data_IF_088491714376
#
_entry.id   IF_088491714376
#
_cell.length_a   1.000
_cell.length_b   1.000
_cell.length_c   1.000
_cell.angle_alpha   90.00
_cell.angle_beta   90.00
_cell.angle_gamma   90.00
#
_symmetry.space_group_name_H-M   'P 1'
#
loop_
_entity.id
_entity.type
_entity.pdbx_description
1 polymer ?
#
# COMPACT_ATOMS: atom_id res chain seq x y z
N UNK A 1 -15.91 -0.15 -22.93
CA UNK A 1 -15.84 0.94 -22.08
C UNK A 1 -16.50 1.13 -20.96
N UNK A 2 -16.04 0.90 -19.62
CA UNK A 2 -16.05 0.76 -18.46
C UNK A 2 -16.77 1.98 -18.16
N UNK A 3 -18.80 2.39 -17.82
CA UNK A 3 -19.12 3.42 -17.28
C UNK A 3 -18.49 3.18 -15.76
N UNK A 4 -17.75 4.37 -15.70
CA UNK A 4 -17.16 5.13 -14.38
C UNK A 4 -18.66 5.72 -13.75
N UNK A 5 -18.20 5.47 -12.53
CA UNK A 5 -19.40 5.63 -11.16
C UNK A 5 -19.74 7.46 -11.68
N UNK A 6 -20.62 7.78 -11.83
CA UNK A 6 -21.82 9.51 -11.53
C UNK A 6 -22.65 9.41 -10.99
N UNK A 7 -22.81 10.15 -10.06
CA UNK A 7 -24.12 10.20 -9.10
C UNK A 7 -24.44 11.71 -8.96
N UNK A 8 -25.73 11.81 -9.60
CA UNK A 8 -26.02 13.57 -9.34
C UNK A 8 -24.76 14.78 -10.18
N UNK A 9 -24.46 13.99 -11.07
CA UNK A 9 -23.42 14.97 -11.94
C UNK A 9 -22.06 15.69 -11.69
N UNK A 10 -21.74 14.94 -9.99
CA UNK A 10 -20.71 14.68 -9.09
C UNK A 10 -19.68 13.50 -9.71
N UNK A 11 -18.71 13.59 -10.63
CA UNK A 11 -17.94 12.69 -9.98
C UNK A 11 -17.59 12.07 -8.74
N UNK A 12 -17.69 10.75 -8.16
CA UNK A 12 -17.08 10.34 -6.93
C UNK A 12 -15.92 10.44 -6.78
N UNK A 13 -15.16 11.72 -7.21
CA UNK A 13 -13.77 12.28 -6.72
C UNK A 13 -13.59 13.79 -6.23
N UNK A 14 -14.98 13.73 -5.79
CA UNK A 14 -14.59 15.12 -4.78
C UNK A 14 -13.93 14.68 -3.44
N UNK A 15 -12.37 14.61 -3.42
CA UNK A 15 -12.13 15.44 -2.45
C UNK A 15 -11.65 14.15 -1.15
N UNK A 16 -11.43 12.91 -1.28
CA UNK A 16 -11.37 11.66 -0.36
C UNK A 16 -9.99 10.98 -0.93
N UNK A 17 -9.07 10.81 -0.34
CA UNK A 17 -7.72 10.33 -0.63
C UNK A 17 -7.80 8.76 -1.14
N UNK A 18 -7.61 8.51 -2.50
CA UNK A 18 -7.87 7.20 -3.52
C UNK A 18 -7.22 5.71 -3.02
N UNK A 19 -6.67 5.92 -2.22
CA UNK A 19 -6.04 5.01 -1.42
C UNK A 19 -6.28 4.68 0.08
N UNK A 20 -7.12 4.32 0.47
CA UNK A 20 -7.39 3.59 2.09
C UNK A 20 -6.84 2.27 2.17
N UNK A 21 -5.24 2.31 2.42
CA UNK A 21 -4.80 0.90 2.93
C UNK A 21 -5.15 0.20 4.12
N UNK A 22 -5.62 -1.32 4.13
CA UNK A 22 -5.76 -2.24 5.48
C UNK A 22 -5.10 -1.62 6.88
N UNK A 23 -5.84 -0.96 7.80
CA UNK A 23 -5.79 -0.70 9.06
C UNK A 23 -4.95 -1.77 9.68
N UNK A 24 -3.37 -1.63 9.87
CA UNK A 24 -2.50 -1.77 10.61
C UNK A 24 -1.93 -2.86 9.40
N UNK A 25 -1.32 -1.96 8.48
CA UNK A 25 -0.31 -1.96 7.49
C UNK A 25 0.90 -2.29 8.29
N UNK A 26 1.74 -3.27 7.74
CA UNK A 26 3.30 -3.65 8.17
C UNK A 26 4.54 -2.45 7.65
N UNK A 27 4.27 -1.98 6.82
CA UNK A 27 5.39 -1.12 6.81
C UNK A 27 4.82 -0.36 4.73
N UNK A 28 5.76 -0.21 3.99
CA UNK A 28 5.69 0.04 2.89
C UNK A 28 6.22 -0.72 1.84
N UNK A 29 5.84 -1.19 0.87
CA UNK A 29 6.59 -2.49 -0.65
C UNK A 29 6.82 -1.09 -1.36
N UNK A 30 8.47 -0.85 -1.78
CA UNK A 30 9.13 0.24 -2.67
C UNK A 30 9.62 -0.83 -4.25
N UNK A 31 9.32 -0.45 -5.22
CA UNK A 31 9.30 -0.64 -6.20
C UNK A 31 10.31 0.49 -7.09
N UNK A 32 11.66 -0.53 -7.80
CA UNK A 32 12.15 0.18 -8.55
C UNK A 32 13.13 -0.19 -10.11
N UNK A 33 13.04 0.43 -10.59
CA UNK A 33 13.81 0.13 -12.04
C UNK A 33 14.99 -0.38 -11.91
N UNK A 34 15.81 0.45 -10.53
CA UNK A 34 17.11 -0.19 -10.72
C UNK A 34 17.49 -1.58 -9.99
N UNK A 35 18.65 -2.13 -10.59
CA UNK A 35 18.69 -3.64 -10.13
C UNK A 35 19.91 -3.65 -8.99
N UNK A 36 19.71 -2.88 -8.44
CA UNK A 36 21.03 -2.72 -7.35
C UNK A 36 20.19 -2.05 -6.02
N UNK A 37 19.93 -3.60 -4.95
CA UNK A 37 18.99 -3.16 -3.65
C UNK A 37 19.46 -2.10 -2.61
N UNK A 38 20.82 -2.28 -2.67
CA UNK A 38 21.40 -1.40 -1.69
C UNK A 38 20.95 0.03 -2.23
N UNK A 39 21.11 0.37 -2.95
CA UNK A 39 21.08 2.17 -3.57
C UNK A 39 19.32 2.02 -2.98
N UNK A 40 18.44 1.24 -3.66
CA UNK A 40 17.30 1.89 -3.62
C UNK A 40 16.37 1.25 -1.91
N UNK A 41 17.40 0.74 -1.23
CA UNK A 41 16.55 0.84 0.22
C UNK A 41 17.47 2.39 0.65
N UNK A 42 18.66 2.69 0.30
CA UNK A 42 19.05 3.83 0.58
C UNK A 42 18.62 4.92 -0.03
N UNK A 43 17.90 4.82 -1.18
CA UNK A 43 16.80 5.79 -1.49
C UNK A 43 15.25 5.90 -0.78
N UNK A 44 15.23 4.97 -0.40
CA UNK A 44 13.51 5.13 0.31
C UNK A 44 13.67 5.39 1.84
N UNK A 45 15.00 5.29 2.77
CA UNK A 45 14.89 5.91 4.28
C UNK A 45 15.44 7.08 3.78
N UNK A 46 16.38 7.18 3.03
CA UNK A 46 16.37 9.10 2.83
C UNK A 46 15.41 9.60 2.07
N UNK A 47 13.96 9.39 1.31
CA UNK A 47 12.84 9.56 0.93
C UNK A 47 11.78 9.93 2.30
N UNK A 48 12.15 8.80 3.14
CA UNK A 48 11.25 8.76 4.16
C UNK A 48 11.49 10.04 5.52
N UNK A 49 13.07 10.32 5.81
CA UNK A 49 13.35 10.57 6.61
C UNK A 49 13.10 12.45 6.06
N UNK A 50 13.40 12.56 4.77
CA UNK A 50 13.28 13.59 3.82
C UNK A 50 12.04 14.53 4.55
N UNK A 51 11.00 13.50 3.65
CA UNK A 51 9.56 14.31 3.61
C UNK A 51 8.68 13.87 4.22
N UNK A 52 9.04 12.48 5.76
CA UNK A 52 7.99 11.94 6.47
C UNK A 52 8.81 12.77 7.62
N UNK A 53 7.95 13.83 8.31
CA UNK A 53 8.34 14.69 9.87
C UNK A 53 8.86 14.19 10.82
N UNK A 54 7.92 12.75 10.96
CA UNK A 54 8.45 11.80 12.27
C UNK A 54 9.11 10.77 11.84
N UNK A 55 9.31 10.57 10.97
CA UNK A 55 10.81 9.96 11.05
C UNK A 55 11.79 10.56 10.38
N UNK A 56 11.99 12.39 10.49
CA UNK A 56 13.27 13.40 10.73
C UNK A 56 13.87 13.07 11.70
N UNK A 57 15.37 13.00 10.97
CA UNK A 57 16.42 12.96 11.59
C UNK A 57 16.47 14.72 12.78
N UNK A 58 15.91 15.59 11.46
CA UNK A 58 16.06 17.19 12.21
C UNK A 58 14.72 17.21 12.89
N UNK A 59 14.58 17.39 14.15
CA UNK A 59 13.35 17.56 14.38
C UNK A 59 13.23 18.90 14.76
N UNK A 60 11.90 19.80 13.99
CA UNK A 60 12.07 20.92 14.47
C UNK A 60 12.18 21.65 16.14
N UNK A 61 12.72 20.74 16.79
CA UNK A 61 12.83 20.75 18.59
C UNK A 61 14.06 20.63 18.96
N UNK A 62 15.12 20.18 17.78
CA UNK A 62 16.79 20.49 18.40
C UNK A 62 16.96 21.67 18.28
N UNK A 63 17.20 22.48 19.46
CA UNK A 63 17.31 23.63 19.57
C UNK A 63 19.44 23.96 19.32
N UNK A 64 19.97 23.10 19.55
CA UNK A 64 21.79 22.76 19.27
C UNK A 64 22.20 21.85 18.68
N UNK A 65 22.98 21.91 18.15
CA UNK A 65 23.82 20.71 17.64
C UNK A 65 24.04 19.56 18.26
N UNK A 66 24.28 19.50 19.62
CA UNK A 66 24.29 18.43 20.43
C UNK A 66 23.03 18.05 20.78
N UNK A 67 21.76 18.14 20.28
CA UNK A 67 20.66 17.79 20.54
C UNK A 67 20.51 17.07 19.17
N UNK A 68 20.99 17.76 17.98
CA UNK A 68 20.89 16.96 16.78
C UNK A 68 21.80 16.04 16.43
N UNK A 69 23.07 15.81 17.21
CA UNK A 69 24.16 14.50 17.65
C UNK A 69 23.26 13.44 18.42
N UNK A 70 22.49 14.03 19.67
CA UNK A 70 22.10 13.16 20.05
C UNK A 70 20.79 12.44 19.67
N UNK A 71 19.97 13.32 18.83
CA UNK A 71 18.93 12.52 17.61
C UNK A 71 19.27 11.66 17.05
N UNK A 72 20.40 11.65 16.13
CA UNK A 72 21.13 11.34 15.08
C UNK A 72 21.26 9.76 15.55
N UNK A 73 21.94 10.09 16.97
CA UNK A 73 22.16 8.93 17.64
C UNK A 73 20.83 8.19 18.12
N UNK A 74 20.09 8.28 18.64
CA UNK A 74 18.58 7.58 19.10
C UNK A 74 18.08 6.89 17.94
N UNK A 75 17.85 7.96 16.26
CA UNK A 75 17.14 7.84 14.90
C UNK A 75 17.22 6.79 14.43
N UNK A 76 18.98 5.96 14.64
CA UNK A 76 19.08 4.76 14.05
C UNK A 76 18.50 3.44 13.83
N UNK A 77 17.33 3.70 14.65
CA UNK A 77 16.59 2.44 14.91
C UNK A 77 14.74 2.33 14.59
N UNK A 78 14.85 3.64 13.68
CA UNK A 78 13.33 3.74 13.62
C UNK A 78 12.93 3.23 12.35
N UNK A 79 13.54 3.24 11.29
CA UNK A 79 12.97 2.21 9.92
C UNK A 79 14.06 1.07 9.99
N UNK A 80 12.86 0.16 9.89
CA UNK A 80 13.81 -1.04 9.25
C UNK A 80 13.66 -1.89 7.46
N UNK A 81 14.82 -1.17 7.13
CA UNK A 81 15.03 -2.11 5.72
C UNK A 81 14.86 -3.74 5.66
N UNK A 82 14.17 -4.24 4.98
CA UNK A 82 14.24 -5.70 5.09
C UNK A 82 14.24 -6.00 3.36
N UNK A 83 15.28 -6.49 2.93
CA UNK A 83 15.63 -6.86 1.90
C UNK A 83 14.80 -7.98 0.78
N UNK A 84 13.71 -7.89 0.21
CA UNK A 84 12.65 -8.93 -0.36
C UNK A 84 13.44 -9.76 -0.95
N UNK A 85 14.63 -9.95 -1.60
CA UNK A 85 15.26 -10.92 -2.05
C UNK A 85 15.35 -10.98 -3.85
N UNK A 86 14.66 -9.88 -3.72
CA UNK A 86 14.07 -9.51 -5.01
C UNK A 86 14.79 -8.10 -5.70
N UNK A 87 15.44 -8.62 -6.72
CA UNK A 87 15.78 -7.15 -7.75
C UNK A 87 15.00 -5.64 -7.85
N UNK A 88 15.31 -4.48 -7.00
CA UNK A 88 14.58 -3.65 -7.28
C UNK A 88 13.11 -3.89 -6.31
N UNK A 89 13.08 -4.57 -5.77
CA UNK A 89 11.72 -4.49 -4.10
C UNK A 89 12.41 -4.68 -3.03
N UNK A 90 12.10 -3.19 -2.37
CA UNK A 90 12.67 -3.15 -0.69
C UNK A 90 10.96 -3.08 0.08
N UNK A 91 11.42 -3.85 0.87
CA UNK A 91 10.08 -3.59 2.15
C UNK A 91 10.10 -2.48 3.24
N UNK A 92 9.89 -1.47 3.60
CA UNK A 92 10.48 -0.94 4.40
C UNK A 92 9.54 -0.81 5.67
N UNK A 93 9.87 -1.44 7.07
CA UNK A 93 8.64 -1.49 8.17
C UNK A 93 9.28 -0.36 9.05
N UNK A 94 8.73 0.26 10.53
CA UNK A 94 9.03 0.70 11.27
C UNK A 94 8.89 -0.08 12.75
N UNK A 95 8.82 0.50 13.67
CA UNK A 95 8.29 0.01 14.77
C UNK A 95 7.44 0.98 15.03
N UNK A 96 6.15 -0.01 15.41
CA UNK A 96 4.90 0.45 15.86
C UNK A 96 5.02 1.45 17.60
N UNK A 97 5.69 1.98 17.15
CA UNK A 97 5.63 3.15 18.31
C UNK A 97 4.36 4.05 18.50
N UNK A 98 3.48 4.83 19.29
CA UNK A 98 2.65 5.69 19.04
C UNK A 98 2.84 7.39 18.87
N UNK A 99 4.25 7.18 18.79
CA UNK A 99 5.04 8.28 17.72
C UNK A 99 5.21 7.85 16.47
N UNK A 100 5.15 7.22 16.47
CA UNK A 100 5.31 6.54 14.60
C UNK A 100 4.53 6.52 13.40
N UNK A 101 3.85 7.27 12.73
CA UNK A 101 2.79 7.56 11.61
C UNK A 101 2.42 5.90 11.34
N UNK A 102 0.75 5.67 11.14
CA UNK A 102 0.75 4.30 10.14
C UNK A 102 1.50 4.21 9.05
N UNK A 103 1.30 3.56 8.23
CA UNK A 103 1.31 3.12 6.55
C UNK A 103 0.84 4.14 5.65
N UNK A 104 -0.01 4.54 6.28
CA UNK A 104 -1.38 5.77 5.00
C UNK A 104 -0.62 6.40 5.25
N UNK A 105 -0.44 7.35 6.51
CA UNK A 105 -0.26 8.67 6.98
C UNK A 105 1.28 8.81 6.15
N UNK A 106 2.10 8.34 6.29
CA UNK A 106 3.69 7.78 4.94
C UNK A 106 3.49 8.54 3.89
N UNK A 107 2.43 7.11 3.39
CA UNK A 107 2.43 7.56 1.82
C UNK A 107 1.04 9.05 1.89
N UNK A 108 0.64 9.13 2.58
CA UNK A 108 -0.15 10.54 2.07
C UNK A 108 0.81 11.55 2.19
N UNK A 109 2.09 11.65 3.18
CA UNK A 109 3.51 12.29 3.35
C UNK A 109 3.80 12.45 1.64
N UNK A 110 4.26 11.17 1.26
CA UNK A 110 4.48 11.14 0.37
C UNK A 110 4.40 12.28 -1.29
N UNK A 111 2.56 11.74 -1.24
CA UNK A 111 2.03 11.98 -2.03
C UNK A 111 2.03 13.47 -2.16
N UNK A 112 2.09 14.06 -1.04
CA UNK A 112 2.37 15.65 -0.96
C UNK A 112 3.32 16.18 -1.48
N UNK A 113 4.60 15.72 -0.98
CA UNK A 113 5.92 15.31 -1.44
C UNK A 113 5.89 15.77 -3.17
N UNK A 114 5.39 14.69 -3.46
CA UNK A 114 5.16 14.41 -5.28
C UNK A 114 4.50 15.57 -5.85
N UNK A 115 3.07 16.23 -5.13
CA UNK A 115 2.30 17.35 -5.63
C UNK A 115 3.23 18.46 -5.14
N UNK A 116 4.23 18.58 -4.49
CA UNK A 116 5.16 19.89 -4.32
C UNK A 116 6.74 19.58 -4.99
N UNK A 117 6.42 18.62 -6.57
CA UNK A 117 7.36 18.14 -7.04
C UNK A 117 9.06 17.71 -6.38
N UNK A 118 8.77 17.38 -5.69
CA UNK A 118 9.96 16.63 -4.56
C UNK A 118 10.51 15.75 -5.92
N UNK A 119 11.74 15.29 -5.68
CA UNK A 119 12.50 13.99 -6.58
C UNK A 119 13.05 12.84 -5.52
N UNK A 120 11.99 11.97 -6.03
CA UNK A 120 12.07 10.04 -5.59
C UNK A 120 12.65 9.45 -6.48
N UNK A 121 14.20 10.08 -6.65
CA UNK A 121 15.30 9.24 -7.44
C UNK A 121 15.02 7.72 -7.57
N UNK A 122 15.10 7.02 -8.97
CA UNK A 122 15.23 5.64 -8.91
C UNK A 122 13.68 4.75 -8.05
N UNK A 123 12.89 5.55 -7.71
CA UNK A 123 11.32 5.02 -7.03
C UNK A 123 10.19 5.21 -7.95
N UNK A 124 10.16 3.77 -8.45
CA UNK A 124 8.62 3.58 -9.39
C UNK A 124 7.74 3.69 -8.58
N UNK A 125 7.59 2.83 -7.83
CA UNK A 125 6.05 2.77 -6.95
C UNK A 125 6.13 2.95 -5.55
N UNK A 126 5.45 2.73 -4.39
CA UNK A 126 5.08 2.90 -2.88
C UNK A 126 3.97 2.41 -2.72
N UNK A 127 3.83 1.47 -2.25
CA UNK A 127 2.54 0.60 -2.01
C UNK A 127 2.27 0.85 -0.13
N UNK A 128 1.77 0.74 0.46
CA UNK A 128 1.38 0.52 2.14
C UNK A 128 1.04 -1.23 1.98
N UNK A 129 1.52 -1.64 2.80
CA UNK A 129 1.25 -3.49 2.44
C UNK A 129 0.99 -3.87 3.93
N UNK A 130 0.01 -5.12 4.04
CA UNK A 130 0.46 -6.09 4.71
C UNK A 130 1.04 -6.80 4.33
N UNK A 131 2.09 -7.25 5.34
CA UNK A 131 3.12 -8.79 5.07
C UNK A 131 2.86 -10.17 5.85
N UNK A 132 2.99 -10.91 5.39
CA UNK A 132 2.69 -12.32 6.16
C UNK A 132 3.97 -13.28 5.51
N UNK A 133 4.87 -14.09 6.64
CA UNK A 133 5.39 -14.63 6.03
C UNK A 133 4.72 -16.36 5.94
N UNK A 134 4.74 -16.63 4.62
CA UNK A 134 4.10 -17.49 3.77
C UNK A 134 3.14 -17.03 2.72
N UNK A 135 3.30 -17.91 1.70
CA UNK A 135 1.82 -18.23 0.64
C UNK A 135 1.18 -19.46 0.39
N UNK A 136 0.96 -20.45 1.21
CA UNK A 136 0.29 -21.70 1.77
C UNK A 136 -1.21 -20.74 1.90
N UNK A 137 -2.15 -21.64 1.19
CA UNK A 137 -3.91 -21.50 1.38
C UNK A 137 -4.33 -20.61 2.58
N UNK A 138 -3.65 -21.35 3.74
CA UNK A 138 -4.07 -20.31 5.10
C UNK A 138 -3.36 -18.54 5.26
N UNK A 139 -2.06 -18.72 4.74
CA UNK A 139 -2.00 -17.59 4.60
C UNK A 139 -1.89 -16.38 4.28
N UNK A 140 -2.35 -17.00 2.68
CA UNK A 140 -3.04 -16.08 1.72
C UNK A 140 -4.49 -15.68 2.08
N UNK A 141 -5.44 -16.48 2.56
CA UNK A 141 -6.72 -16.07 3.81
C UNK A 141 -6.02 -15.34 4.57
N UNK A 142 -5.55 -15.29 5.22
CA UNK A 142 -5.24 -14.63 6.26
C UNK A 142 -4.68 -13.23 5.97
N UNK A 143 -3.89 -13.09 4.57
CA UNK A 143 -3.50 -11.95 4.15
C UNK A 143 -4.89 -10.72 3.69
N UNK A 144 -5.43 -11.73 2.52
CA UNK A 144 -6.65 -11.32 2.54
C UNK A 144 -7.93 -10.86 3.15
N UNK A 145 -7.82 -11.56 3.44
CA UNK A 145 -9.22 -11.59 4.61
C UNK A 145 -8.71 -10.08 5.43
N UNK A 146 -7.52 -9.89 5.89
CA UNK A 146 -7.27 -8.66 6.45
C UNK A 146 -7.09 -7.32 5.52
N UNK A 147 -6.37 -7.61 4.35
CA UNK A 147 -6.54 -6.65 3.52
C UNK A 147 -8.18 -6.19 3.10
N UNK A 148 -8.82 -7.11 2.50
CA UNK A 148 -10.63 -6.77 2.10
C UNK A 148 -10.76 -5.98 3.38
N UNK A 149 -11.18 -6.78 4.59
CA UNK A 149 -11.54 -5.94 5.69
C UNK A 149 -11.52 -4.87 6.24
N UNK A 150 -10.16 -4.56 5.76
CA UNK A 150 -9.48 -2.79 6.59
C UNK A 150 -10.11 -1.71 5.35
N UNK A 151 -9.81 -2.46 4.05
CA UNK A 151 -10.35 -1.37 2.80
C UNK A 151 -11.86 -1.13 2.77
N UNK A 152 -12.65 -2.26 2.91
CA UNK A 152 -14.14 -2.25 3.07
C UNK A 152 -14.76 -1.55 4.26
N UNK A 153 -14.11 -1.75 5.68
CA UNK A 153 -14.58 -0.48 6.01
C UNK A 153 -13.88 0.67 6.67
N UNK A 154 -13.12 0.80 5.94
CA UNK A 154 -12.63 2.44 5.73
C UNK A 154 -13.08 3.00 4.66
N UNK A 155 -14.03 2.47 3.33
CA UNK A 155 -14.84 2.84 2.94
C UNK A 155 -15.80 3.21 3.54
N UNK A 156 -17.06 2.17 4.12
CA UNK A 156 -17.88 2.60 4.98
C UNK A 156 -17.85 3.26 6.27
N UNK A 157 -17.00 3.65 6.24
CA UNK A 157 -16.25 5.17 7.51
C UNK A 157 -16.38 6.31 7.05
N UNK A 158 -16.00 6.12 5.59
CA UNK A 158 -15.62 7.63 4.71
C UNK A 158 -17.23 7.49 4.04
N UNK A 159 -17.67 7.06 3.70
CA UNK A 159 -19.27 6.71 3.50
C UNK A 159 -20.22 5.66 3.69
N UNK A 160 -20.57 5.73 4.52
CA UNK A 160 -21.86 4.80 5.22
C UNK A 160 -23.02 4.04 4.19
N UNK A 161 -23.32 5.20 3.51
CA UNK A 161 -24.00 4.77 2.23
C UNK A 161 -23.56 3.74 1.36
N UNK A 162 -22.46 3.78 1.01
CA UNK A 162 -21.84 3.03 0.11
C UNK A 162 -22.34 1.33 0.15
N UNK A 163 -22.77 0.40 1.20
CA UNK A 163 -23.04 0.09 1.40
C UNK A 163 -24.10 -0.67 0.54
N UNK A 164 -25.54 -0.51 0.91
CA UNK A 164 -26.60 -0.30 0.35
C UNK A 164 -26.48 0.46 -1.15
N UNK A 165 -25.69 0.99 -1.65
CA UNK A 165 -25.77 1.03 -2.60
C UNK A 165 -25.52 0.08 -3.56
N UNK A 166 -24.08 -0.93 -3.10
CA UNK A 166 -24.15 -1.75 -3.57
C UNK A 166 -24.97 -3.13 -3.62
N UNK A 167 -25.57 -3.29 -2.55
CA UNK A 167 -26.85 -3.82 -2.89
C UNK A 167 -28.07 -3.50 -3.89
N UNK A 168 -28.16 -2.79 -3.59
CA UNK A 168 -29.51 -1.71 -4.70
C UNK A 168 -29.31 -1.36 -5.95
N UNK A 169 -28.34 -1.70 -5.96
CA UNK A 169 -27.17 -0.68 -7.80
C UNK A 169 -26.63 -1.79 -8.33
N UNK A 170 -25.56 -2.51 -7.63
CA UNK A 170 -24.65 -3.25 -8.35
C UNK A 170 -23.77 -4.21 -7.36
N UNK A 171 -22.96 -5.05 -7.83
CA UNK A 171 -21.91 -5.31 -6.67
C UNK A 171 -20.53 -4.61 -6.77
N UNK A 172 -19.79 -4.28 -5.68
CA UNK A 172 -18.93 -3.68 -5.32
C UNK A 172 -17.70 -4.89 -6.08
N UNK A 173 -16.75 -4.55 -7.46
CA UNK A 173 -16.06 -5.04 -7.95
C UNK A 173 -14.62 -5.19 -7.57
N UNK A 174 -14.03 -6.69 -7.58
CA UNK A 174 -12.51 -6.66 -6.43
C UNK A 174 -12.33 -6.83 -7.74
N UNK A 175 -11.18 -6.72 -8.35
CA UNK A 175 -10.18 -6.86 -9.15
C UNK A 175 -8.55 -7.83 -8.39
N UNK A 176 -8.07 -9.00 -8.02
CA UNK A 176 -7.50 -9.85 -7.72
C UNK A 176 -5.89 -9.79 -8.92
N UNK A 177 -5.02 -9.68 -8.08
CA UNK A 177 -3.72 -9.74 -8.86
C UNK A 177 -2.62 -10.42 -8.34
N UNK A 178 -2.05 -11.30 -8.72
CA UNK A 178 -0.92 -11.75 -7.88
C UNK A 178 0.11 -11.89 -8.57
N UNK A 179 1.77 -11.34 -8.24
CA UNK A 179 2.64 -11.25 -9.10
C UNK A 179 3.82 -12.41 -7.71
N UNK A 180 4.63 -12.99 -8.41
CA UNK A 180 5.33 -14.39 -8.00
C UNK A 180 6.57 -13.83 -8.35
N UNK A 181 7.32 -13.24 -7.40
CA UNK A 181 8.93 -12.86 -7.73
C UNK A 181 10.35 -14.20 -6.69
N UNK A 182 10.68 -14.53 -7.55
CA UNK A 182 11.88 -15.76 -6.94
C UNK A 182 11.50 -16.52 -6.45
N UNK A 183 10.28 -17.17 -6.46
CA UNK A 183 9.46 -18.08 -5.95
C UNK A 183 9.28 -19.55 -7.15
N UNK A 184 9.79 -20.63 -6.75
CA UNK A 184 9.10 -21.96 -7.53
C UNK A 184 8.35 -22.61 -7.40
N UNK A 185 7.52 -22.52 -6.24
CA UNK A 185 7.06 -23.52 -5.03
C UNK A 185 5.55 -22.82 -4.99
N UNK A 186 5.18 -21.79 -6.22
CA UNK A 186 3.80 -21.41 -6.22
C UNK A 186 3.56 -20.69 -7.36
N UNK A 187 2.52 -20.89 -7.74
CA UNK A 187 1.87 -19.93 -9.33
C UNK A 187 0.66 -19.44 -8.65
N UNK A 188 0.72 -18.01 -9.46
CA UNK A 188 -0.04 -16.86 -10.01
C UNK A 188 -1.00 -16.74 -9.71
N UNK A 189 -1.34 -18.03 -10.44
CA UNK A 189 -3.25 -18.67 -11.04
C UNK A 189 -3.68 -18.79 -9.96
N UNK A 190 -3.06 -19.78 -9.04
CA UNK A 190 -3.20 -20.67 -7.76
C UNK A 190 -3.58 -19.24 -6.50
N UNK A 191 -2.30 -18.51 -6.25
CA UNK A 191 -2.92 -17.53 -5.29
C UNK A 191 -3.73 -16.56 -5.86
N UNK A 192 -4.23 -16.14 -7.06
CA UNK A 192 -4.91 -15.42 -7.20
C UNK A 192 -6.94 -15.81 -6.96
N UNK A 193 -6.79 -17.21 -7.59
CA UNK A 193 -8.04 -18.06 -7.18
C UNK A 193 -8.09 -18.24 -5.10
N UNK A 194 -7.00 -18.47 -4.50
CA UNK A 194 -7.19 -18.51 -3.01
C UNK A 194 -7.67 -17.27 -2.31
N UNK A 195 -7.16 -16.27 -3.44
CA UNK A 195 -7.27 -14.80 -2.44
C UNK A 195 -8.47 -14.22 -2.97
N UNK A 196 -9.64 -14.76 -4.59
CA UNK A 196 -10.41 -14.70 -4.74
C UNK A 196 -11.53 -15.03 -3.91
N UNK A 197 -11.42 -16.30 -3.24
CA UNK A 197 -12.28 -16.89 -2.62
C UNK A 197 -12.14 -16.32 -1.39
N UNK A 198 -11.23 -16.22 -0.53
CA UNK A 198 -11.06 -15.41 0.87
C UNK A 198 -11.38 -14.29 0.48
N UNK A 199 -11.55 -12.98 -0.15
CA UNK A 199 -11.56 -11.55 -0.16
C UNK A 199 -13.57 -11.58 -0.58
N UNK A 200 -13.94 -12.62 -1.37
CA UNK A 200 -15.47 -12.92 -0.96
C UNK A 200 -16.04 -13.25 0.28
N UNK A 201 -15.49 -13.96 0.63
CA UNK A 201 -16.06 -14.64 2.12
C UNK A 201 -15.69 -13.58 3.05
N UNK A 202 -14.63 -12.58 3.17
CA UNK A 202 -14.19 -11.38 3.88
C UNK A 202 -15.39 -10.59 3.47
N UNK A 203 -15.42 -10.09 2.45
CA UNK A 203 -16.45 -9.02 2.17
C UNK A 203 -17.99 -9.15 2.80
N UNK A 204 -18.38 -10.88 2.30
CA UNK A 204 -19.66 -11.45 3.07
C UNK A 204 -20.23 -11.57 3.93
N UNK A 205 -19.24 -11.46 4.78
CA UNK A 205 -18.66 -11.82 6.41
C UNK A 205 -19.01 -10.28 6.91
N UNK A 206 -18.60 -9.25 6.40
CA UNK A 206 -18.97 -7.85 6.36
C UNK A 206 -20.18 -7.46 5.76
N UNK A 207 -21.01 -8.62 5.24
CA UNK A 207 -22.25 -7.97 4.87
C UNK A 207 -22.28 -6.90 3.31
N UNK A 208 -20.94 -7.01 3.09
CA UNK A 208 -21.24 -6.58 1.34
C UNK A 208 -21.27 -7.50 -0.03
N UNK A 209 -22.14 -6.74 -0.77
CA UNK A 209 -22.51 -7.35 -1.86
C UNK A 209 -21.32 -7.01 -2.98
N UNK A 210 -20.62 -8.14 -2.87
CA UNK A 210 -19.47 -8.20 -3.74
C UNK A 210 -19.30 -8.55 -4.96
N UNK A 211 -18.46 -8.67 -6.46
CA UNK A 211 -18.35 -9.73 -7.22
C UNK A 211 -16.77 -9.76 -7.26
N UNK A 212 -15.84 -10.92 -7.44
CA UNK A 212 -14.54 -10.59 -7.72
C UNK A 212 -14.59 -11.07 -9.21
N UNK A 213 -13.96 -10.46 -9.79
CA UNK A 213 -13.95 -10.20 -11.43
C UNK A 213 -12.15 -9.69 -11.98
N UNK A 214 -12.45 -10.77 -13.33
CA UNK A 214 -10.83 -10.83 -13.95
C UNK A 214 -10.71 -9.17 -14.79
N UNK A 215 -11.94 -8.28 -14.95
CA UNK A 215 -11.60 -7.20 -16.18
C UNK A 215 -13.31 -5.95 -15.39
N UNK A 216 -12.67 -5.20 -15.04
CA UNK A 216 -13.40 -3.93 -14.52
C UNK A 216 -13.50 -3.89 -12.83
N UNK A 217 -13.23 -3.14 -12.29
CA UNK A 217 -12.88 -3.44 -10.90
C UNK A 217 -13.11 -2.18 -10.21
N UNK A 218 -13.91 -1.93 -8.98
CA UNK A 218 -13.89 -0.51 -8.39
C UNK A 218 -12.78 -0.60 -7.51
N UNK A 219 -11.88 -1.70 -7.20
CA UNK A 219 -10.93 -2.24 -6.29
C UNK A 219 -9.95 -2.98 -6.53
N UNK A 220 -8.78 -3.29 -6.51
CA UNK A 220 -7.53 -3.89 -7.06
C UNK A 220 -7.29 -4.79 -5.29
N UNK A 221 -7.18 -5.58 -5.45
CA UNK A 221 -6.30 -6.65 -4.40
C UNK A 221 -4.71 -6.49 -5.16
N UNK A 222 -3.76 -6.25 -4.78
CA UNK A 222 -2.37 -6.73 -5.12
C UNK A 222 -1.70 -7.57 -4.29
N UNK A 223 -1.14 -8.43 -4.83
CA UNK A 223 -0.38 -9.75 -3.56
C UNK A 223 1.01 -9.70 -4.71
N UNK A 224 2.12 -9.37 -4.09
CA UNK A 224 3.35 -9.54 -4.16
C UNK A 224 4.06 -10.69 -3.79
N UNK A 225 4.33 -11.83 -4.03
CA UNK A 225 4.88 -13.05 -3.43
C UNK A 225 6.77 -12.79 -3.38
N UNK A 226 7.23 -12.35 -2.05
CA UNK A 226 8.90 -12.47 -2.61
C UNK A 226 9.25 -13.23 -1.96
N UNK A 227 9.94 -14.45 -2.55
CA UNK A 227 10.53 -15.56 -2.16
C UNK A 227 9.25 -16.07 -1.30
N UNK A 228 9.50 -15.82 0.16
CA UNK A 228 9.01 -16.66 1.31
C UNK A 228 7.62 -15.41 2.07
N UNK A 229 7.63 -14.30 1.52
CA UNK A 229 6.98 -13.22 1.68
C UNK A 229 5.89 -12.38 1.18
N UNK A 230 4.46 -12.76 1.30
CA UNK A 230 3.66 -12.59 0.85
C UNK A 230 3.39 -11.03 1.36
N UNK A 231 2.97 -9.79 0.10
CA UNK A 231 2.53 -8.26 0.56
C UNK A 231 1.47 -8.12 -0.21
N UNK A 232 0.47 -7.48 0.86
CA UNK A 232 -0.67 -7.55 0.42
C UNK A 232 -1.18 -5.85 0.55
N UNK A 233 -2.09 -5.38 -0.61
CA UNK A 233 -2.18 -4.14 -0.98
C UNK A 233 -3.67 -3.80 -1.56
N UNK A 234 -4.22 -3.16 -1.29
CA UNK A 234 -5.91 -3.25 -1.94
C UNK A 234 -5.96 -1.27 -1.85
N UNK A 235 -6.34 -0.68 -2.91
CA UNK A 235 -6.81 0.30 -3.40
C UNK A 235 -7.94 0.03 -4.52
N UNK A 236 -8.14 1.77 -4.60
CA UNK A 236 -9.56 2.26 -5.80
C UNK A 236 -8.43 2.15 -7.18
N UNK A 237 -9.75 1.93 -7.94
CA UNK A 237 -9.27 2.24 -9.34
C UNK A 237 -8.85 3.75 -9.82
N UNK A 238 -9.32 4.68 -8.62
CA UNK A 238 -8.46 5.50 -9.36
C UNK A 238 -6.95 6.11 -9.64
N UNK A 239 -6.55 5.86 -10.29
CA UNK A 239 -5.05 6.39 -11.26
C UNK A 239 -3.50 5.52 -11.05
N UNK A 240 -3.42 5.17 -11.82
CA UNK A 240 -1.53 4.81 -12.18
C UNK A 240 -0.77 5.83 -11.65
N UNK A 241 -0.83 5.97 -10.32
CA UNK A 241 0.73 6.99 -9.84
C UNK A 241 1.49 6.13 -9.80
N UNK A 242 2.31 5.86 -11.29
CA UNK A 242 3.55 5.43 -11.15
C UNK A 242 4.96 6.74 -10.32
N UNK A 243 5.30 6.22 -9.53
CA UNK A 243 6.86 7.88 -9.16
C UNK A 243 7.80 7.64 -10.11
N UNK A 244 7.09 6.87 -11.24
CA UNK A 244 8.40 6.99 -12.61
C UNK A 244 7.70 8.32 -13.55
N UNK A 245 7.97 9.24 -13.18
CA UNK A 245 8.60 10.68 -13.89
C UNK A 245 7.92 11.81 -13.33
N UNK A 246 9.06 12.44 -13.01
CA UNK A 246 8.84 13.72 -12.74
C UNK A 246 10.87 14.13 -13.51
N UNK A 247 10.49 14.51 -14.49
CA UNK A 247 11.78 14.44 -15.29
C UNK A 247 10.82 14.82 -17.12
N UNK A 248 11.25 15.38 -17.45
CA UNK A 248 10.35 16.28 -18.63
C UNK A 248 9.32 16.46 -19.22
N UNK A 249 8.51 17.74 -19.07
CA UNK A 249 8.85 18.62 -19.74
C UNK A 249 8.20 20.15 -19.29
#
# INVERSE_FOLDING_TARGET
>A
MGKRWVRNGRRMQGAVSSEKVPDGCDGILVTSACLDPRTVAKNAVRILHDYVSAFSLLHDKCATLEDELAALAQGKDRLLTIPTGVRGFVFVGWTRDPMCPDANAVVDCLRKALTEERSFYQISRIYPVLATSGFRTAEIHRGTTRAVTAYLGALESADSSIKDTCIEERPFLIRVSATIRHNTSCDARTVEQEASDAALTAAQTLGWHVSVMPAGSDAFLIINICRTTAYYTMRGDDCKISYAAVGSQ
#
